data_IF_156872487501
#
_entry.id   IF_156872487501
#
_cell.length_a   1.000
_cell.length_b   1.000
_cell.length_c   1.000
_cell.angle_alpha   90.00
_cell.angle_beta   90.00
_cell.angle_gamma   90.00
#
_symmetry.space_group_name_H-M   'P 1'
#
loop_
_entity.id
_entity.type
_entity.pdbx_description
1 polymer ?
#
# COMPACT_ATOMS: atom_id res chain seq x y z
N UNK A 1 -0.86 5.35 -21.68
CA UNK A 1 -1.54 4.13 -21.39
C UNK A 1 -1.33 4.60 -19.89
N UNK A 2 -2.87 3.92 -19.15
CA UNK A 2 -3.28 4.13 -18.02
C UNK A 2 -3.52 3.01 -17.22
N UNK A 3 -2.39 2.98 -16.19
CA UNK A 3 -2.87 1.95 -15.42
C UNK A 3 -3.73 1.44 -14.31
N UNK A 4 -4.74 1.07 -14.34
CA UNK A 4 -5.47 0.83 -13.35
C UNK A 4 -5.47 -0.12 -12.32
N UNK A 5 -4.88 -0.34 -11.49
CA UNK A 5 -4.12 -0.78 -10.22
C UNK A 5 -5.32 -1.86 -9.82
N UNK A 6 -6.57 -1.66 -9.75
CA UNK A 6 -7.46 -2.45 -9.39
C UNK A 6 -8.35 -3.67 -10.36
N UNK A 7 -8.14 -3.28 -11.78
CA UNK A 7 -8.47 -3.80 -12.99
C UNK A 7 -6.93 -4.71 -13.34
N UNK A 8 -5.76 -4.26 -13.08
CA UNK A 8 -4.60 -5.22 -12.99
C UNK A 8 -4.32 -6.58 -12.00
N UNK A 9 -4.88 -5.76 -11.17
CA UNK A 9 -5.16 -6.79 -9.35
C UNK A 9 -6.06 -8.07 -10.03
N UNK A 10 -7.32 -7.59 -10.43
CA UNK A 10 -8.35 -8.58 -10.69
C UNK A 10 -7.94 -9.68 -11.69
N UNK A 11 -7.34 -8.75 -12.90
CA UNK A 11 -6.98 -9.80 -14.07
C UNK A 11 -5.86 -10.92 -13.48
N UNK A 12 -5.41 -10.58 -12.79
CA UNK A 12 -3.65 -11.26 -11.91
C UNK A 12 -3.62 -12.05 -10.74
N UNK A 13 -4.48 -11.92 -9.93
CA UNK A 13 -4.75 -12.02 -8.70
C UNK A 13 -3.97 -13.20 -8.46
N UNK A 14 -4.65 -14.61 -9.31
CA UNK A 14 -4.29 -15.86 -8.38
C UNK A 14 -2.50 -16.01 -8.90
N UNK A 15 -2.38 -15.29 -9.57
CA UNK A 15 -0.61 -15.29 -9.59
C UNK A 15 0.02 -14.31 -8.80
N UNK A 16 -0.46 -13.43 -8.02
CA UNK A 16 -0.14 -12.70 -6.83
C UNK A 16 0.48 -13.41 -5.65
N UNK A 17 1.84 -13.57 -5.50
CA UNK A 17 2.08 -14.18 -4.06
C UNK A 17 2.75 -13.27 -2.98
N UNK A 18 2.91 -11.60 -3.38
CA UNK A 18 3.05 -10.90 -2.52
C UNK A 18 2.90 -9.19 -3.14
N UNK A 19 2.14 -8.83 -2.31
CA UNK A 19 1.72 -7.05 -2.50
C UNK A 19 2.85 -6.11 -1.35
N UNK A 20 3.62 -5.08 -2.34
CA UNK A 20 3.86 -3.74 -1.95
C UNK A 20 2.18 -2.67 -1.91
N UNK A 21 2.42 -2.33 -0.95
CA UNK A 21 1.16 -1.76 -0.40
C UNK A 21 1.58 0.18 -0.04
N UNK A 22 1.49 0.49 -1.40
CA UNK A 22 1.87 2.28 -1.00
C UNK A 22 1.33 3.29 -1.87
N UNK A 23 1.43 4.23 -1.93
CA UNK A 23 1.20 5.33 -3.12
C UNK A 23 2.11 6.00 -3.48
N UNK A 24 1.45 6.66 -4.78
CA UNK A 24 2.11 7.82 -5.36
C UNK A 24 1.11 9.12 -5.47
N UNK A 25 1.45 10.38 -5.60
CA UNK A 25 0.85 11.35 -6.07
C UNK A 25 1.72 11.79 -8.19
N UNK A 26 1.29 11.80 -9.00
CA UNK A 26 1.55 12.19 -10.33
C UNK A 26 0.63 13.62 -10.21
N UNK A 27 1.58 14.39 -10.85
CA UNK A 27 1.69 15.95 -11.00
C UNK A 27 1.40 15.88 -12.43
N UNK A 28 0.60 16.82 -12.75
CA UNK A 28 0.12 17.28 -14.41
C UNK A 28 1.09 17.09 -15.60
N UNK A 29 2.62 17.29 -15.15
CA UNK A 29 3.81 16.78 -16.31
C UNK A 29 4.10 15.94 -16.14
N UNK A 30 3.30 14.74 -16.00
CA UNK A 30 3.64 13.25 -15.58
C UNK A 30 4.32 13.15 -14.60
N UNK A 31 5.60 13.89 -13.62
CA UNK A 31 6.30 13.86 -12.72
C UNK A 31 5.61 12.95 -11.53
N UNK A 32 6.04 12.35 -10.37
CA UNK A 32 5.43 11.68 -9.33
C UNK A 32 6.27 11.84 -7.77
N UNK A 33 5.71 12.11 -6.89
CA UNK A 33 6.24 11.72 -5.88
C UNK A 33 5.30 10.47 -4.52
N UNK A 34 6.14 10.15 -3.55
CA UNK A 34 5.48 9.08 -2.49
C UNK A 34 5.00 9.56 -1.89
N UNK A 35 3.72 9.14 -2.02
CA UNK A 35 2.10 9.94 -0.98
C UNK A 35 2.31 9.30 0.47
N UNK A 36 2.00 9.40 1.17
CA UNK A 36 1.13 9.12 2.19
C UNK A 36 -0.06 7.68 1.57
N UNK A 37 0.25 6.45 2.26
CA UNK A 37 -0.88 5.38 1.98
C UNK A 37 -2.23 5.34 1.54
N UNK A 38 -3.14 6.08 2.00
CA UNK A 38 -3.73 6.37 1.98
C UNK A 38 -4.54 8.03 1.07
N UNK A 39 -3.16 8.75 0.79
CA UNK A 39 -3.63 9.93 0.00
C UNK A 39 -3.20 10.39 -1.27
N UNK A 40 -2.74 8.87 -1.57
CA UNK A 40 -2.19 8.97 -3.21
C UNK A 40 -3.16 8.89 -4.39
N UNK A 41 -3.03 8.45 -5.58
CA UNK A 41 -3.36 8.34 -6.97
C UNK A 41 -4.05 6.54 -6.64
N UNK A 42 -3.51 5.90 -5.97
CA UNK A 42 -3.96 4.67 -6.10
C UNK A 42 -5.44 4.37 -4.83
N UNK A 43 -6.41 4.09 -5.30
CA UNK A 43 -7.69 3.88 -4.10
C UNK A 43 -7.51 2.60 -3.26
N UNK A 44 -6.87 2.64 -2.10
CA UNK A 44 -5.80 1.57 -1.69
C UNK A 44 -7.28 1.26 -0.98
N UNK A 45 -8.55 1.97 -0.91
CA UNK A 45 -9.67 1.10 0.10
C UNK A 45 -9.96 -0.30 -0.93
N UNK A 46 -9.68 0.18 -2.02
CA UNK A 46 -10.54 -1.12 -2.97
C UNK A 46 -9.78 -1.86 -3.73
N UNK A 47 -8.47 -1.17 -3.39
CA UNK A 47 -6.77 -2.44 -3.13
C UNK A 47 -7.61 -3.41 -2.32
N UNK A 48 -7.55 -2.95 -0.77
CA UNK A 48 -6.99 -3.74 0.33
C UNK A 48 -8.84 -4.54 0.25
N UNK A 49 -10.20 -4.05 -0.27
CA UNK A 49 -11.02 -5.00 -0.31
C UNK A 49 -10.63 -6.18 -1.37
N UNK A 50 -10.21 -5.92 -2.35
CA UNK A 50 -9.93 -6.77 -3.87
C UNK A 50 -9.21 -7.84 -2.92
N UNK A 51 -8.15 -7.61 -2.15
CA UNK A 51 -6.98 -8.23 -1.66
C UNK A 51 -7.38 -9.06 -0.77
N UNK A 52 -8.39 -8.52 0.49
CA UNK A 52 -8.82 -9.26 1.44
C UNK A 52 -10.07 -10.33 0.60
N UNK A 53 -10.46 -10.13 -0.25
CA UNK A 53 -11.33 -11.14 -0.77
C UNK A 53 -11.08 -12.04 -1.52
N UNK A 54 -9.68 -11.78 -1.48
CA UNK A 54 -8.55 -12.72 -2.64
C UNK A 54 -8.23 -13.87 -1.60
N UNK A 55 -7.57 -13.13 -0.88
CA UNK A 55 -6.88 -13.91 0.74
C UNK A 55 -8.00 -14.70 1.79
N UNK A 56 -9.09 -14.55 1.36
CA UNK A 56 -10.60 -15.34 1.96
C UNK A 56 -10.37 -16.58 1.36
N UNK A 57 -10.18 -16.47 0.34
CA UNK A 57 -9.98 -18.12 -0.66
C UNK A 57 -8.96 -18.72 -0.86
N UNK A 58 -8.10 -17.97 -0.24
CA UNK A 58 -6.58 -19.07 -0.30
C UNK A 58 -6.19 -19.60 0.63
N UNK A 59 -5.67 -20.78 0.87
CA UNK A 59 -4.80 -21.44 1.78
C UNK A 59 -3.36 -20.89 2.10
N UNK A 60 -2.87 -19.89 1.31
CA UNK A 60 -2.06 -19.07 1.81
C UNK A 60 -1.86 -18.10 1.20
N UNK A 61 -2.31 -16.91 2.33
CA UNK A 61 -2.87 -15.72 2.22
C UNK A 61 -1.61 -15.19 1.40
N UNK A 62 -1.58 -13.90 0.55
CA UNK A 62 -1.06 -12.89 0.09
C UNK A 62 -0.04 -12.16 1.20
N UNK A 63 0.81 -12.23 1.63
CA UNK A 63 1.72 -11.42 2.23
C UNK A 63 1.65 -9.88 2.05
N UNK A 64 2.00 -8.66 2.74
CA UNK A 64 2.14 -7.13 2.07
C UNK A 64 2.99 -7.13 2.87
N UNK A 65 3.84 -5.80 2.75
CA UNK A 65 4.11 -4.70 3.08
C UNK A 65 3.93 -3.31 2.71
N UNK A 66 4.36 -2.23 3.61
CA UNK A 66 4.33 -0.83 3.20
C UNK A 66 5.14 -0.38 2.22
N UNK A 67 5.65 -1.25 1.71
CA UNK A 67 6.90 -0.78 1.00
C UNK A 67 7.90 0.39 1.36
N UNK A 68 7.64 1.51 1.34
CA UNK A 68 8.04 2.55 1.05
C UNK A 68 7.66 3.86 2.18
N UNK A 69 8.12 4.44 3.14
CA UNK A 69 7.35 5.72 4.20
C UNK A 69 8.32 6.75 4.13
N UNK A 70 7.44 7.77 4.22
CA UNK A 70 8.29 9.23 4.70
C UNK A 70 9.61 8.80 5.41
N UNK A 71 10.28 9.76 5.51
CA UNK A 71 11.47 10.15 6.66
C UNK A 71 10.80 11.36 7.23
N UNK A 72 10.15 10.85 8.36
CA UNK A 72 9.47 12.21 9.29
C UNK A 72 9.74 11.37 11.17
N UNK A 73 8.94 12.85 11.74
CA UNK A 73 9.46 12.66 13.37
C UNK A 73 11.24 12.07 13.49
N UNK A 74 11.46 11.29 14.43
CA UNK A 74 12.91 11.02 14.82
C UNK A 74 13.96 10.88 13.77
N UNK A 75 13.45 10.21 12.77
CA UNK A 75 13.86 9.81 11.59
C UNK A 75 14.56 10.96 10.85
N UNK A 76 14.23 12.30 10.60
CA UNK A 76 14.57 13.23 9.97
C UNK A 76 15.59 13.72 10.49
N UNK A 77 16.39 13.29 11.78
CA UNK A 77 17.64 13.53 12.15
C UNK A 77 18.48 12.48 11.74
N UNK A 78 18.00 11.26 11.33
CA UNK A 78 19.06 10.39 11.28
C UNK A 78 19.39 9.87 9.73
N UNK A 79 20.67 9.67 9.38
CA UNK A 79 21.11 9.23 8.35
C UNK A 79 20.12 7.69 7.87
N UNK A 80 19.34 8.27 7.24
CA UNK A 80 18.15 6.79 6.78
C UNK A 80 18.52 6.49 5.45
N UNK A 81 18.12 5.09 5.22
CA UNK A 81 17.99 4.50 3.47
C UNK A 81 17.13 4.94 3.21
N UNK A 82 16.96 6.06 1.50
CA UNK A 82 15.88 6.33 0.99
C UNK A 82 14.55 5.89 1.51
N UNK A 83 13.63 6.40 1.46
CA UNK A 83 12.14 5.67 1.86
C UNK A 83 12.07 4.55 2.67
N UNK A 84 13.08 3.92 3.57
CA UNK A 84 12.96 2.67 4.56
C UNK A 84 13.18 3.21 5.85
N UNK A 85 12.93 4.47 6.24
CA UNK A 85 12.96 5.10 7.73
C UNK A 85 12.26 4.04 8.13
N UNK A 86 11.70 3.99 9.08
CA UNK A 86 11.15 3.37 10.70
C UNK A 86 9.80 3.76 10.35
N UNK A 87 10.10 5.10 11.32
CA UNK A 87 8.41 5.86 11.88
C UNK A 87 7.44 5.97 10.40
N UNK A 88 7.99 6.34 9.19
CA UNK A 88 7.45 6.79 8.08
C UNK A 88 6.21 5.49 7.43
N UNK A 89 6.99 3.85 7.35
CA UNK A 89 6.76 2.82 6.96
C UNK A 89 5.65 1.97 8.17
N UNK A 90 5.65 2.56 9.66
CA UNK A 90 5.55 1.71 10.59
C UNK A 90 3.76 2.66 10.62
N UNK A 91 3.72 3.92 10.51
CA UNK A 91 2.99 4.69 10.38
C UNK A 91 1.92 3.91 8.72
N UNK A 92 2.34 3.64 7.53
CA UNK A 92 1.99 2.98 6.52
C UNK A 92 1.42 1.88 7.11
N UNK A 93 1.94 1.03 7.62
CA UNK A 93 1.49 -0.20 8.24
C UNK A 93 0.21 -0.06 9.08
N UNK A 94 0.15 1.11 9.84
CA UNK A 94 -0.40 0.92 10.81
C UNK A 94 -2.76 1.50 10.18
N UNK A 95 -2.01 2.36 8.80
CA UNK A 95 -2.96 3.15 8.38
C UNK A 95 -3.69 1.99 7.40
N UNK A 96 -2.89 0.68 6.64
CA UNK A 96 -3.05 -0.38 6.47
C UNK A 96 -3.91 -1.31 6.82
N UNK A 97 -3.48 -1.73 8.12
CA UNK A 97 -3.82 -2.43 9.38
C UNK A 97 -5.61 -2.14 9.44
N UNK A 98 -5.46 -0.80 9.79
CA UNK A 98 -6.73 -0.24 10.27
C UNK A 98 -8.05 -0.12 8.77
N UNK A 99 -7.16 -0.10 7.38
CA UNK A 99 -8.06 -0.28 6.85
C UNK A 99 -8.46 -1.88 6.27
N UNK A 100 -7.62 -2.64 6.45
CA UNK A 100 -8.07 -3.97 6.41
C UNK A 100 -8.80 -4.23 7.42
N UNK A 101 -8.85 -4.10 8.91
CA UNK A 101 -9.97 -4.26 9.77
C UNK A 101 -11.40 -3.46 9.23
N UNK A 102 -11.27 -2.79 8.79
CA UNK A 102 -12.82 -1.73 8.86
C UNK A 102 -13.23 -2.33 7.57
N UNK A 103 -12.72 -2.62 6.68
CA UNK A 103 -12.86 -3.67 5.62
C UNK A 103 -13.56 -4.84 5.54
N UNK A 104 -12.88 -5.26 6.72
CA UNK A 104 -13.73 -7.26 6.54
C UNK A 104 -14.32 -7.01 7.96
N UNK A 105 -14.65 -6.33 9.01
CA UNK A 105 -14.77 -6.72 10.24
C UNK A 105 -14.13 -7.44 11.16
N UNK A 106 -13.04 -7.87 10.43
CA UNK A 106 -12.24 -9.36 11.80
C UNK A 106 -11.50 -8.24 12.49
N UNK A 107 -12.10 -8.24 13.93
CA UNK A 107 -11.07 -7.69 14.69
C UNK A 107 -10.40 -9.22 15.61
#
# INVERSE_FOLDING_TARGET
MKNDTLAIFNAVKERVYFAHLRNVKKDDDGSFYEADHLGGDVNMFEIMKALTEENAKREQPIPFRPDHGHQMLDDLAKQTNPGYSAIGRLRGLAELRGLEVGVTGNY
#
